data_IF_786889327715
#
_entry.id   IF_786889327715
#
_cell.length_a   1.000
_cell.length_b   1.000
_cell.length_c   1.000
_cell.angle_alpha   90.00
_cell.angle_beta   90.00
_cell.angle_gamma   90.00
#
_symmetry.space_group_name_H-M   'P 1'
#
loop_
_entity.id
_entity.type
_entity.pdbx_description
1 polymer ?
#
# COMPACT_ATOMS: atom_id res chain seq x y z
N UNK A 1 -42.66 -57.45 -18.65
CA UNK A 1 -43.22 -56.89 -19.26
C UNK A 1 -44.42 -56.04 -18.59
N UNK A 2 -44.22 -54.65 -18.53
CA UNK A 2 -45.47 -53.15 -18.47
C UNK A 2 -44.48 -51.92 -18.54
N UNK A 3 -44.50 -51.62 -19.95
CA UNK A 3 -44.30 -50.10 -20.05
C UNK A 3 -45.48 -49.32 -19.78
N UNK A 4 -45.76 -47.88 -19.07
CA UNK A 4 -45.94 -46.70 -19.00
C UNK A 4 -45.49 -45.82 -18.41
N UNK A 5 -44.69 -44.90 -19.37
CA UNK A 5 -45.02 -43.77 -20.34
C UNK A 5 -45.09 -42.86 -19.41
N UNK A 6 -44.02 -41.51 -19.86
CA UNK A 6 -44.38 -40.08 -20.54
C UNK A 6 -45.00 -38.97 -19.43
N UNK A 7 -44.54 -38.21 -18.97
CA UNK A 7 -45.54 -37.20 -19.12
C UNK A 7 -44.76 -35.78 -17.80
N UNK A 8 -44.23 -34.77 -18.41
CA UNK A 8 -43.61 -33.47 -18.06
C UNK A 8 -44.29 -32.84 -16.57
N UNK A 9 -43.64 -32.63 -15.55
CA UNK A 9 -44.04 -31.05 -15.03
C UNK A 9 -42.70 -30.18 -14.55
N UNK A 10 -42.83 -29.10 -15.60
CA UNK A 10 -41.41 -28.50 -14.90
C UNK A 10 -41.96 -27.78 -13.34
N UNK A 11 -41.09 -26.52 -13.67
CA UNK A 11 -40.84 -25.37 -12.48
C UNK A 11 -40.18 -25.78 -11.32
N UNK A 12 -39.54 -25.27 -10.87
CA UNK A 12 -39.13 -24.79 -9.05
C UNK A 12 -37.95 -25.29 -8.83
N UNK A 13 -36.65 -24.90 -9.35
CA UNK A 13 -35.80 -24.34 -8.24
C UNK A 13 -34.85 -23.36 -8.72
N UNK A 14 -34.93 -22.11 -9.03
CA UNK A 14 -34.06 -21.63 -9.54
C UNK A 14 -33.46 -20.67 -8.43
N UNK A 15 -33.39 -20.78 -7.10
CA UNK A 15 -33.16 -20.36 -5.73
C UNK A 15 -32.01 -20.75 -4.58
N UNK A 16 -30.80 -20.19 -5.27
CA UNK A 16 -30.09 -20.16 -4.46
C UNK A 16 -28.55 -19.49 -5.16
N UNK A 17 -28.47 -18.48 -5.64
CA UNK A 17 -27.03 -17.65 -5.82
C UNK A 17 -27.33 -16.68 -6.03
N UNK A 18 -27.56 -15.53 -5.08
CA UNK A 18 -27.31 -14.57 -4.44
C UNK A 18 -26.97 -14.45 -2.94
N UNK A 19 -25.45 -15.23 -3.04
CA UNK A 19 -24.80 -14.33 -2.42
C UNK A 19 -24.29 -12.92 -2.26
N UNK A 20 -25.46 -12.11 -1.60
CA UNK A 20 -25.15 -10.86 -1.01
C UNK A 20 -23.58 -10.76 -0.57
N UNK A 21 -22.32 -10.11 -1.75
CA UNK A 21 -21.29 -10.24 -0.61
C UNK A 21 -21.20 -8.51 -0.24
N UNK A 22 -21.94 -9.20 0.80
CA UNK A 22 -21.76 -8.40 2.10
C UNK A 22 -20.60 -7.67 2.26
N UNK A 23 -20.13 -7.00 1.60
CA UNK A 23 -18.46 -5.80 1.84
C UNK A 23 -18.46 -5.61 3.13
N UNK A 24 -18.18 -6.67 4.09
CA UNK A 24 -18.35 -5.74 5.62
C UNK A 24 -17.48 -5.07 5.97
N UNK A 25 -17.55 -4.56 6.63
CA UNK A 25 -16.02 -3.19 7.62
C UNK A 25 -15.50 -4.14 7.83
N UNK A 26 -13.85 -3.46 8.13
CA UNK A 26 -12.72 -4.48 8.72
C UNK A 26 -13.39 -4.91 10.13
N UNK A 27 -13.34 -6.15 10.15
CA UNK A 27 -13.55 -6.41 12.00
C UNK A 27 -12.66 -5.89 12.97
N UNK A 28 -12.81 -5.51 14.51
CA UNK A 28 -12.42 -5.21 15.25
C UNK A 28 -10.90 -5.63 15.13
N UNK A 29 -10.82 -7.02 15.17
CA UNK A 29 -9.77 -7.91 15.75
C UNK A 29 -8.49 -7.44 14.19
N UNK A 30 -9.16 -7.39 12.80
CA UNK A 30 -7.90 -7.11 11.89
C UNK A 30 -7.57 -5.20 11.94
N UNK A 31 -8.70 -4.77 12.53
CA UNK A 31 -8.30 -3.27 12.69
C UNK A 31 -7.32 -3.03 13.96
N UNK A 32 -7.38 -3.99 15.26
CA UNK A 32 -6.68 -4.28 15.91
C UNK A 32 -4.99 -4.34 15.72
N UNK A 33 -4.73 -4.62 14.25
CA UNK A 33 -3.44 -4.63 13.88
C UNK A 33 -2.81 -3.90 13.48
N UNK A 34 -3.52 -2.75 13.53
CA UNK A 34 -3.00 -1.14 13.10
C UNK A 34 -2.60 -0.57 13.84
N UNK A 35 -1.10 0.12 14.16
CA UNK A 35 -0.21 0.35 15.46
C UNK A 35 0.63 -0.78 15.83
N UNK A 36 0.11 -1.98 15.52
CA UNK A 36 1.24 -3.11 16.21
C UNK A 36 1.77 -3.35 15.10
N UNK A 37 1.60 -4.94 14.52
CA UNK A 37 2.26 -5.37 13.23
C UNK A 37 2.21 -4.36 12.41
N UNK A 38 1.14 -3.90 11.56
CA UNK A 38 0.80 -2.80 10.94
C UNK A 38 1.00 -1.44 11.19
N UNK A 39 1.64 -0.58 10.59
CA UNK A 39 1.49 0.92 10.49
C UNK A 39 0.02 1.57 11.21
N UNK A 40 0.36 2.78 10.97
CA UNK A 40 -1.16 3.09 11.40
C UNK A 40 -1.61 3.52 10.33
N UNK A 41 -0.87 3.34 9.18
CA UNK A 41 -1.51 3.66 7.33
C UNK A 41 -1.79 2.22 6.65
N UNK A 42 -1.74 1.24 7.75
CA UNK A 42 -2.02 -0.06 6.97
C UNK A 42 -0.89 -1.03 6.24
N UNK A 43 0.55 -0.41 6.56
CA UNK A 43 1.28 -0.84 5.53
C UNK A 43 2.10 -1.76 6.77
N UNK A 44 3.01 -2.91 6.20
CA UNK A 44 3.53 -3.63 7.03
C UNK A 44 4.44 -2.87 7.87
N UNK A 45 4.58 -2.95 9.07
CA UNK A 45 5.39 -2.67 10.24
C UNK A 45 7.33 -3.00 10.03
N UNK A 46 7.17 -4.28 9.71
CA UNK A 46 8.39 -5.05 10.26
C UNK A 46 9.33 -4.56 9.08
N UNK A 47 10.62 -4.66 8.86
CA UNK A 47 11.68 -4.91 8.11
C UNK A 47 11.86 -6.24 7.19
N UNK A 48 12.13 -6.23 6.17
CA UNK A 48 12.43 -7.23 5.44
C UNK A 48 13.21 -8.31 6.11
N UNK A 49 12.35 -9.76 5.74
CA UNK A 49 13.73 -10.92 6.13
C UNK A 49 14.76 -11.15 6.04
N UNK A 50 15.30 -10.25 4.42
CA UNK A 50 16.63 -10.08 4.01
C UNK A 50 17.38 -9.10 4.78
N UNK A 51 17.00 -8.06 5.77
CA UNK A 51 18.03 -7.48 6.29
C UNK A 51 17.71 -5.99 5.72
N UNK A 52 17.55 -5.76 4.71
CA UNK A 52 17.95 -4.92 3.48
C UNK A 52 16.84 -3.73 3.54
N UNK A 53 15.95 -3.97 4.18
CA UNK A 53 14.53 -3.04 4.40
C UNK A 53 14.04 -2.76 5.93
N UNK A 54 14.96 -1.89 7.22
CA UNK A 54 14.46 -1.35 7.97
C UNK A 54 12.90 -1.71 8.57
N UNK A 55 12.82 -1.44 9.81
CA UNK A 55 11.20 -2.01 10.38
C UNK A 55 11.12 -0.06 10.19
N UNK A 56 9.77 -0.25 10.34
CA UNK A 56 9.12 1.17 10.36
C UNK A 56 9.28 1.89 11.82
N UNK A 57 9.93 2.71 12.42
CA UNK A 57 9.99 3.29 13.52
C UNK A 57 9.52 4.50 13.71
N UNK A 58 8.56 5.19 12.86
CA UNK A 58 7.89 6.69 12.84
C UNK A 58 8.08 7.31 11.61
N UNK A 59 9.42 6.94 10.79
CA UNK A 59 9.84 8.15 10.12
C UNK A 59 10.25 9.15 10.28
N UNK A 60 10.84 10.49 9.88
CA UNK A 60 10.86 11.59 10.62
C UNK A 60 9.85 12.13 11.20
N UNK A 61 10.27 12.81 12.22
CA UNK A 61 9.31 13.61 12.79
C UNK A 61 9.80 14.94 13.70
N UNK A 62 11.06 15.14 13.01
CA UNK A 62 11.23 16.46 13.45
C UNK A 62 12.30 16.99 12.10
N UNK A 63 12.69 18.44 11.67
CA UNK A 63 13.33 18.59 10.72
C UNK A 63 14.80 18.62 11.17
N UNK A 64 15.85 18.23 9.74
CA UNK A 64 16.82 18.16 10.06
C UNK A 64 17.77 19.45 10.24
N UNK A 65 19.11 18.87 11.38
CA UNK A 65 19.58 19.59 12.05
C UNK A 65 20.11 21.01 11.41
N UNK A 66 19.76 22.18 11.20
CA UNK A 66 20.02 23.59 10.30
C UNK A 66 19.01 23.73 9.94
N UNK A 67 17.85 23.21 9.48
CA UNK A 67 16.90 23.57 8.67
C UNK A 67 15.76 24.40 9.21
N UNK A 68 15.62 25.64 8.45
CA UNK A 68 14.76 26.70 9.03
C UNK A 68 13.20 26.67 7.94
N UNK A 69 12.49 26.60 8.19
CA UNK A 69 11.04 27.30 7.49
C UNK A 69 11.61 28.36 6.34
N UNK A 70 10.93 27.91 4.87
CA UNK A 70 11.96 28.95 3.81
C UNK A 70 13.19 28.19 3.36
N UNK A 71 13.87 27.68 4.04
CA UNK A 71 15.28 26.72 3.28
C UNK A 71 14.75 25.82 2.19
N UNK A 72 15.48 25.31 1.32
CA UNK A 72 15.49 24.28 0.53
C UNK A 72 15.97 22.67 1.65
N UNK A 73 15.12 21.70 1.19
CA UNK A 73 15.25 20.83 2.41
C UNK A 73 16.10 19.85 2.52
N UNK A 74 16.84 19.89 3.19
CA UNK A 74 18.38 19.05 3.09
C UNK A 74 18.29 17.74 2.98
N UNK A 75 18.94 16.88 2.23
CA UNK A 75 19.09 15.44 2.81
C UNK A 75 19.05 15.05 3.93
N UNK A 76 18.28 14.32 4.86
CA UNK A 76 18.16 13.84 6.11
C UNK A 76 19.40 12.94 6.03
N UNK A 77 19.78 12.24 5.43
CA UNK A 77 21.08 10.97 5.01
C UNK A 77 21.92 10.79 4.66
N UNK A 78 22.10 12.60 4.23
CA UNK A 78 23.57 12.97 3.58
C UNK A 78 24.75 12.12 3.69
N UNK A 79 24.77 11.51 5.15
CA UNK A 79 26.01 10.41 5.48
C UNK A 79 25.93 9.50 4.94
N UNK A 80 25.00 8.84 4.54
CA UNK A 80 24.69 7.45 3.68
C UNK A 80 25.26 7.39 2.56
N UNK A 81 26.42 5.86 2.42
CA UNK A 81 27.27 5.45 1.90
C UNK A 81 26.48 4.72 1.00
N UNK A 82 27.16 4.71 -0.08
CA UNK A 82 26.89 3.77 -1.60
C UNK A 82 27.20 2.35 -0.67
N UNK A 83 26.45 1.36 -0.84
CA UNK A 83 26.28 0.02 -0.52
C UNK A 83 27.04 -0.42 -2.19
N UNK A 84 26.67 -0.44 -2.96
CA UNK A 84 27.24 -0.65 -4.18
C UNK A 84 26.86 -0.30 -5.55
N UNK A 85 27.16 -0.21 -6.93
CA UNK A 85 27.04 0.82 -7.85
C UNK A 85 26.50 -0.34 -9.18
N UNK A 86 25.40 -0.51 -10.05
CA UNK A 86 25.42 -0.87 -10.53
C UNK A 86 25.53 -0.49 -11.86
N UNK A 87 26.30 -0.73 -13.06
CA UNK A 87 26.58 -0.10 -14.45
C UNK A 87 26.06 -1.16 -15.43
N UNK A 88 26.32 -0.93 -16.52
CA UNK A 88 25.89 -1.54 -17.93
C UNK A 88 26.63 -2.73 -17.68
N UNK A 89 27.90 -3.32 -17.29
CA UNK A 89 29.18 -4.09 -17.25
C UNK A 89 28.35 -5.31 -16.35
N UNK A 90 27.72 -4.81 -15.29
CA UNK A 90 27.54 -5.98 -14.08
C UNK A 90 25.57 -5.57 -14.10
N UNK A 91 24.79 -4.95 -14.77
CA UNK A 91 23.57 -4.95 -14.62
C UNK A 91 23.06 -6.60 -14.59
N UNK A 92 23.45 -7.67 -15.72
CA UNK A 92 23.14 -9.08 -15.68
C UNK A 92 23.30 -9.66 -14.12
N UNK A 93 24.24 -9.13 -13.32
CA UNK A 93 23.94 -9.58 -11.99
C UNK A 93 22.97 -9.18 -10.99
N UNK A 94 21.97 -8.53 -11.64
CA UNK A 94 20.75 -7.92 -10.80
C UNK A 94 19.59 -8.07 -11.69
N UNK A 95 19.86 -8.57 -12.85
CA UNK A 95 18.29 -8.45 -13.60
C UNK A 95 17.28 -8.90 -13.04
N UNK A 96 16.89 -9.32 -12.11
CA UNK A 96 15.77 -10.08 -11.46
C UNK A 96 15.28 -8.66 -10.13
N UNK A 97 16.24 -7.30 -10.21
CA UNK A 97 15.69 -6.27 -9.39
C UNK A 97 15.67 -5.41 -10.53
N UNK A 98 16.14 -5.23 -11.78
CA UNK A 98 15.89 -4.29 -12.58
C UNK A 98 15.14 -4.41 -14.02
N UNK A 99 14.38 -3.55 -14.10
CA UNK A 99 12.64 -3.51 -14.85
C UNK A 99 13.61 -3.50 -16.62
N UNK A 100 12.59 -3.52 -17.76
CA UNK A 100 13.65 -3.75 -18.88
C UNK A 100 14.43 -2.28 -19.63
N UNK A 101 13.25 -1.53 -19.18
CA UNK A 101 13.44 0.22 -18.97
C UNK A 101 15.12 0.58 -18.30
N UNK A 102 15.44 0.07 -16.99
CA UNK A 102 16.46 0.35 -16.41
C UNK A 102 17.94 -0.59 -16.90
N UNK A 103 17.54 -1.59 -17.47
CA UNK A 103 18.40 -2.48 -17.85
C UNK A 103 19.02 -1.60 -19.50
N UNK A 104 17.61 -1.70 -20.38
CA UNK A 104 18.08 -0.65 -21.45
C UNK A 104 18.64 0.59 -21.20
N UNK A 105 18.86 1.77 -19.93
CA UNK A 105 19.11 2.80 -19.98
C UNK A 105 20.38 2.15 -19.93
N UNK A 106 20.87 1.14 -18.69
CA UNK A 106 22.54 0.92 -18.35
C UNK A 106 23.30 0.64 -19.63
N UNK A 107 22.52 -0.33 -20.88
CA UNK A 107 23.45 -0.66 -21.77
C UNK A 107 23.27 1.06 -22.67
N UNK A 108 22.33 1.66 -22.93
CA UNK A 108 22.76 2.34 -23.84
C UNK A 108 23.58 3.60 -23.60
N UNK A 109 23.87 3.93 -21.81
CA UNK A 109 24.58 4.69 -21.72
C UNK A 109 25.86 4.55 -21.18
N UNK A 110 26.98 4.39 -21.51
CA UNK A 110 28.10 3.62 -20.78
C UNK A 110 28.76 4.95 -19.47
N UNK A 111 28.42 5.98 -19.32
CA UNK A 111 28.41 7.17 -18.50
C UNK A 111 27.32 6.90 -17.38
N UNK A 112 26.27 5.82 -17.94
CA UNK A 112 24.99 5.92 -16.54
C UNK A 112 25.46 4.87 -15.66
N UNK A 113 24.84 5.34 -14.17
CA UNK A 113 25.08 4.54 -13.10
C UNK A 113 24.14 4.74 -12.38
N UNK A 114 23.94 3.54 -11.35
CA UNK A 114 23.11 3.08 -10.47
C UNK A 114 23.30 3.15 -9.23
N UNK A 115 23.94 3.85 -8.52
CA UNK A 115 24.30 3.98 -6.98
C UNK A 115 23.67 3.61 -6.26
N UNK A 116 23.26 2.42 -5.54
CA UNK A 116 22.69 1.71 -4.44
C UNK A 116 22.61 1.96 -3.19
N UNK A 117 22.02 2.72 -2.34
CA UNK A 117 22.02 3.25 -0.71
C UNK A 117 21.41 2.10 0.09
N UNK A 118 21.42 2.27 1.60
CA UNK A 118 21.00 2.14 2.57
C UNK A 118 19.17 2.25 2.47
N UNK A 119 18.38 1.15 2.47
CA UNK A 119 16.99 2.11 2.43
C UNK A 119 16.00 2.80 3.43
N UNK A 120 16.21 3.81 3.70
CA UNK A 120 15.31 4.54 4.81
C UNK A 120 13.95 4.34 4.65
N UNK A 121 13.21 3.83 5.63
CA UNK A 121 11.83 4.31 5.90
C UNK A 121 11.50 5.49 6.36
N UNK A 122 11.56 6.79 5.50
CA UNK A 122 11.74 7.75 6.16
C UNK A 122 10.26 8.74 6.07
N UNK A 123 9.08 8.24 5.81
CA UNK A 123 7.73 8.71 5.45
C UNK A 123 7.42 8.90 7.10
N UNK A 124 6.49 9.81 6.98
CA UNK A 124 5.90 10.18 8.27
C UNK A 124 4.37 10.79 8.15
N UNK A 125 3.57 11.00 8.93
CA UNK A 125 2.41 11.85 9.23
C UNK A 125 1.99 12.40 9.91
N UNK A 126 1.16 13.45 10.14
CA UNK A 126 0.77 14.13 11.71
C UNK A 126 -0.17 12.96 12.81
N UNK A 127 0.09 13.16 13.89
CA UNK A 127 -0.83 12.22 14.57
C UNK A 127 -1.92 12.19 14.17
N UNK A 128 -2.44 13.31 14.22
CA UNK A 128 -4.43 13.27 13.76
C UNK A 128 -4.60 12.42 12.55
N UNK A 129 -3.51 12.53 11.83
CA UNK A 129 -3.85 11.20 10.60
C UNK A 129 -3.77 9.97 10.70
N UNK A 130 -2.95 9.72 11.60
CA UNK A 130 -2.76 8.08 12.07
C UNK A 130 -3.80 8.07 12.26
N UNK A 131 -4.43 8.52 13.95
CA UNK A 131 -5.80 8.30 14.61
C UNK A 131 -6.96 8.25 13.77
N UNK A 132 -7.54 9.56 12.92
CA UNK A 132 -8.31 9.52 12.09
C UNK A 132 -8.13 8.43 11.11
N UNK A 133 -7.18 7.45 10.59
CA UNK A 133 -6.81 6.71 10.02
C UNK A 133 -7.22 5.64 10.57
N UNK A 134 -7.13 5.19 11.80
CA UNK A 134 -6.99 4.10 12.28
C UNK A 134 -8.71 3.85 12.82
N UNK A 135 -9.68 5.38 12.86
CA UNK A 135 -10.82 5.40 13.24
C UNK A 135 -11.41 4.78 12.05
N UNK A 136 -10.94 5.16 10.79
CA UNK A 136 -11.32 4.95 9.45
C UNK A 136 -11.85 3.42 9.21
N UNK A 137 -10.83 2.00 9.78
CA UNK A 137 -10.85 1.06 9.67
C UNK A 137 -12.20 0.42 9.91
N UNK A 138 -12.79 0.67 11.08
CA UNK A 138 -14.42 0.02 11.44
C UNK A 138 -15.48 -0.01 10.40
N UNK A 139 -15.13 1.76 10.22
CA UNK A 139 -16.78 2.55 9.48
C UNK A 139 -16.66 2.97 7.97
N UNK A 140 -15.35 3.09 7.28
CA UNK A 140 -15.43 3.35 6.26
C UNK A 140 -16.14 2.23 5.23
N UNK A 141 -17.18 2.73 4.78
CA UNK A 141 -17.56 2.11 3.38
C UNK A 141 -17.66 2.62 2.07
N UNK A 142 -17.19 1.49 1.19
CA UNK A 142 -17.63 1.72 -0.30
C UNK A 142 -19.21 2.19 -0.20
N UNK A 143 -19.39 3.38 -1.02
CA UNK A 143 -21.11 3.19 -1.76
C UNK A 143 -21.14 3.87 -2.91
N UNK A 144 -22.21 3.68 -3.57
CA UNK A 144 -22.57 3.79 -5.52
C UNK A 144 -21.86 2.66 -6.03
N UNK A 145 -21.80 1.81 -5.54
CA UNK A 145 -21.22 0.21 -6.34
C UNK A 145 -19.86 0.52 -6.34
N UNK A 146 -18.92 1.77 -5.34
CA UNK A 146 -17.74 1.67 -5.09
C UNK A 146 -17.52 2.73 -5.89
N UNK A 147 -18.27 3.67 -6.52
CA UNK A 147 -18.15 4.81 -7.01
C UNK A 147 -17.66 6.03 -5.83
N UNK A 148 -18.24 5.60 -4.63
CA UNK A 148 -17.62 6.57 -3.46
C UNK A 148 -17.51 6.10 -2.50
N UNK A 149 -16.91 6.78 -1.37
CA UNK A 149 -16.52 6.55 -0.15
C UNK A 149 -17.38 7.29 1.05
N UNK A 150 -17.94 6.31 1.81
CA UNK A 150 -18.98 7.21 3.45
C UNK A 150 -17.96 6.67 4.30
N UNK A 151 -18.74 7.21 5.55
CA UNK A 151 -18.25 7.33 6.95
C UNK A 151 -16.78 7.56 7.25
N UNK A 152 -16.24 8.06 6.53
CA UNK A 152 -14.29 7.97 6.66
C UNK A 152 -14.17 9.73 7.07
N UNK A 153 -13.15 10.36 7.73
CA UNK A 153 -12.03 11.43 7.86
C UNK A 153 -11.06 11.63 7.11
N UNK A 154 -10.77 12.80 7.43
CA UNK A 154 -9.36 12.95 6.58
C UNK A 154 -8.19 11.78 7.16
N UNK A 155 -7.28 11.17 6.04
CA UNK A 155 -6.50 10.31 5.97
C UNK A 155 -6.90 9.26 5.06
N UNK A 156 -6.31 7.79 5.17
CA UNK A 156 -6.72 6.82 4.71
C UNK A 156 -7.89 6.24 4.91
N UNK A 157 -8.96 5.89 3.85
CA UNK A 157 -10.16 5.09 4.13
C UNK A 157 -10.20 3.56 4.46
N UNK A 158 -9.40 3.06 3.57
CA UNK A 158 -8.95 1.56 4.15
C UNK A 158 -7.93 1.60 3.91
N UNK A 159 -7.40 1.65 5.42
CA UNK A 159 -5.96 1.15 5.76
C UNK A 159 -5.98 -0.53 5.47
N UNK A 160 -6.68 -1.44 5.14
CA UNK A 160 -6.80 -2.88 5.33
C UNK A 160 -7.76 -2.99 4.37
N UNK A 161 -7.11 -2.56 3.10
CA UNK A 161 -8.22 -2.84 1.47
C UNK A 161 -8.10 -4.08 1.55
N UNK A 162 -9.35 -4.80 1.21
CA UNK A 162 -10.16 -6.08 0.65
C UNK A 162 -10.33 -6.40 -0.98
N UNK A 163 -10.92 -5.35 -1.58
CA UNK A 163 -10.82 -5.25 -3.23
C UNK A 163 -10.03 -4.03 -3.86
N UNK A 164 -9.97 -3.50 -5.02
CA UNK A 164 -9.16 -3.12 -5.93
C UNK A 164 -10.04 -1.17 -5.55
N UNK A 165 -11.04 -1.34 -5.38
CA UNK A 165 -11.67 -0.31 -5.52
C UNK A 165 -11.42 0.65 -3.76
N UNK A 166 -11.26 0.35 -2.82
CA UNK A 166 -10.70 0.48 -2.32
C UNK A 166 -9.28 0.76 -1.95
N UNK A 167 -8.54 0.38 -2.68
CA UNK A 167 -6.87 0.63 -2.77
C UNK A 167 -6.84 2.23 -4.55
N UNK A 168 -8.11 1.76 -5.09
CA UNK A 168 -8.33 3.07 -6.07
C UNK A 168 -8.61 4.55 -4.78
N UNK A 169 -9.97 4.13 -4.14
CA UNK A 169 -9.40 5.27 -3.22
C UNK A 169 -8.62 5.93 -2.14
N UNK A 170 -7.98 4.95 -1.77
CA UNK A 170 -7.03 4.81 -0.49
C UNK A 170 -6.12 5.98 -1.94
N UNK A 171 -5.52 5.54 -2.73
CA UNK A 171 -4.83 6.76 -3.59
C UNK A 171 -5.49 8.09 -3.52
N UNK A 172 -6.72 7.91 -4.51
CA UNK A 172 -7.49 9.27 -5.00
C UNK A 172 -7.27 10.24 -3.48
N UNK A 173 -7.81 9.43 -2.14
CA UNK A 173 -8.52 10.34 -0.92
C UNK A 173 -6.62 10.34 0.47
N UNK A 174 -5.80 10.11 0.33
CA UNK A 174 -4.44 9.86 0.94
C UNK A 174 -4.45 11.35 1.21
N UNK A 175 -4.36 11.74 2.17
CA UNK A 175 -3.47 12.91 2.96
C UNK A 175 -1.97 13.31 2.12
N UNK A 176 -1.93 14.73 1.34
CA UNK A 176 -0.80 15.19 0.74
C UNK A 176 -0.07 16.41 1.34
N UNK A 177 -0.23 16.50 2.79
CA UNK A 177 0.38 17.49 3.85
C UNK A 177 -0.31 18.67 3.91
N UNK A 178 -0.05 19.61 4.52
CA UNK A 178 -0.62 21.14 4.69
C UNK A 178 -0.38 21.63 4.14
N UNK A 179 -0.88 23.28 3.50
CA UNK A 179 -0.46 24.36 3.48
C UNK A 179 0.22 25.14 4.18
#
# INVERSE_FOLDING_TARGET
MRIWNVGAIGAGVALAFAAANLLAAVPPEEAARLGKDLTPLGAERAGSAAGTIPPWTGGITSPPPGYKVGDHHPDPFAEDRILFTITGANADQYRDRLSPGQVALLKTYPTYKMPVYPTRRSASFPQRIYDATIANAPRAKLVADGNGVADAIIGIPFPIPKNGHEVIWNHILRYRGER
#
